data_IF_314382941773
#
_entry.id   IF_314382941773
#
_cell.length_a   1.000
_cell.length_b   1.000
_cell.length_c   1.000
_cell.angle_alpha   90.00
_cell.angle_beta   90.00
_cell.angle_gamma   90.00
#
_symmetry.space_group_name_H-M   'P 1'
#
loop_
_entity.id
_entity.type
_entity.pdbx_description
1 polymer ?
#
# COMPACT_ATOMS: atom_id res chain seq x y z
N UNK A 1 28.94 -1.62 -22.21
CA UNK A 1 28.27 -2.54 -21.48
C UNK A 1 26.92 -2.53 -22.40
N UNK A 2 26.39 -3.42 -23.43
CA UNK A 2 25.50 -3.53 -24.12
C UNK A 2 24.97 -4.38 -23.10
N UNK A 3 23.60 -4.43 -22.54
CA UNK A 3 22.76 -4.94 -21.80
C UNK A 3 21.87 -5.42 -22.94
N UNK A 4 21.79 -6.84 -23.34
CA UNK A 4 21.24 -7.73 -24.35
C UNK A 4 19.28 -7.32 -24.21
N UNK A 5 18.98 -6.36 -25.36
CA UNK A 5 17.71 -5.50 -25.77
C UNK A 5 16.47 -6.59 -25.81
N UNK A 6 17.07 -8.56 -25.35
CA UNK A 6 15.94 -9.02 -25.12
C UNK A 6 15.49 -9.79 -24.07
N UNK A 7 16.78 -9.15 -23.01
CA UNK A 7 16.57 -10.14 -21.67
C UNK A 7 16.22 -9.01 -20.67
N UNK A 8 16.14 -7.76 -21.07
CA UNK A 8 15.45 -6.96 -19.86
C UNK A 8 14.07 -6.29 -19.78
N UNK A 9 13.34 -5.78 -20.76
CA UNK A 9 12.04 -5.35 -20.76
C UNK A 9 10.74 -6.28 -21.05
N UNK A 10 11.03 -7.07 -21.73
CA UNK A 10 9.89 -8.57 -21.78
C UNK A 10 9.54 -9.50 -20.57
N UNK A 11 10.61 -9.80 -19.86
CA UNK A 11 10.55 -10.86 -18.68
C UNK A 11 10.17 -10.03 -17.75
N UNK A 12 10.58 -8.48 -17.12
CA UNK A 12 10.68 -7.71 -16.08
C UNK A 12 8.80 -7.13 -16.62
N UNK A 13 8.27 -7.02 -17.19
CA UNK A 13 7.14 -6.74 -17.25
C UNK A 13 6.81 -8.08 -18.00
N UNK A 14 6.64 -9.43 -17.24
CA UNK A 14 5.41 -10.39 -18.33
C UNK A 14 4.25 -9.65 -18.58
N UNK A 15 3.74 -8.53 -20.03
CA UNK A 15 2.67 -8.36 -20.53
C UNK A 15 1.68 -9.14 -20.63
N UNK A 16 2.24 -10.18 -20.67
CA UNK A 16 1.26 -11.22 -21.01
C UNK A 16 0.57 -11.88 -19.68
N UNK A 17 1.57 -12.21 -18.94
CA UNK A 17 1.15 -12.31 -16.94
C UNK A 17 -0.28 -11.11 -16.31
N UNK A 18 0.57 -9.77 -16.74
CA UNK A 18 -0.26 -9.02 -16.51
C UNK A 18 -1.68 -8.66 -17.58
N UNK A 19 -1.58 -8.72 -18.82
CA UNK A 19 -3.08 -8.81 -19.72
C UNK A 19 -3.59 -10.02 -19.26
N UNK A 20 -3.39 -10.86 -18.72
CA UNK A 20 -4.09 -12.16 -18.33
C UNK A 20 -4.69 -11.57 -16.68
N UNK A 21 -3.73 -10.97 -15.97
CA UNK A 21 -4.85 -10.71 -14.12
C UNK A 21 -5.16 -9.50 -14.67
N UNK A 22 -4.78 -8.64 -15.46
CA UNK A 22 -5.88 -7.49 -15.43
C UNK A 22 -7.34 -7.68 -16.66
N UNK A 23 -7.43 -8.99 -17.47
CA UNK A 23 -8.22 -9.06 -18.04
C UNK A 23 -9.70 -8.92 -17.59
N UNK A 24 -9.30 -9.61 -16.67
CA UNK A 24 -10.68 -9.87 -15.61
C UNK A 24 -10.91 -8.96 -14.98
N UNK A 25 -10.20 -7.70 -14.61
CA UNK A 25 -10.89 -6.41 -14.23
C UNK A 25 -10.58 -5.34 -14.93
N UNK A 26 -10.07 -5.92 -16.60
CA UNK A 26 -10.69 -4.89 -17.87
C UNK A 26 -11.76 -5.32 -18.03
N UNK A 27 -12.47 -7.18 -17.91
CA UNK A 27 -13.58 -7.19 -18.49
C UNK A 27 -14.75 -6.66 -17.11
N UNK A 28 -14.34 -6.87 -15.89
CA UNK A 28 -15.43 -6.25 -14.72
C UNK A 28 -15.60 -4.79 -14.78
N UNK A 29 -14.48 -4.19 -15.29
CA UNK A 29 -14.44 -2.22 -15.94
C UNK A 29 -15.33 -2.35 -17.21
N UNK A 30 -15.63 -2.99 -17.90
CA UNK A 30 -15.93 -2.88 -19.17
C UNK A 30 -17.38 -2.93 -19.05
N UNK A 31 -17.71 -4.36 -18.96
CA UNK A 31 -19.07 -5.16 -18.70
C UNK A 31 -19.65 -3.84 -17.58
N UNK A 32 -18.88 -3.16 -16.19
CA UNK A 32 -19.73 -2.06 -15.65
C UNK A 32 -19.98 -0.99 -16.25
N UNK A 33 -18.65 -0.51 -17.51
CA UNK A 33 -19.09 0.74 -18.30
C UNK A 33 -20.49 0.67 -19.27
N UNK A 34 -20.62 -0.77 -19.57
CA UNK A 34 -21.67 -1.24 -21.06
C UNK A 34 -22.65 -0.88 -19.84
N UNK A 35 -22.88 -1.28 -19.10
CA UNK A 35 -24.03 -1.41 -17.46
C UNK A 35 -24.38 -0.12 -17.36
N UNK A 36 -23.81 0.89 -17.42
CA UNK A 36 -23.86 2.52 -17.00
C UNK A 36 -24.05 2.94 -17.91
N UNK A 37 -23.56 2.66 -19.39
CA UNK A 37 -23.93 3.84 -20.48
C UNK A 37 -25.53 2.92 -20.94
N UNK A 38 -25.92 1.72 -20.58
CA UNK A 38 -26.88 1.51 -20.89
C UNK A 38 -28.20 1.88 -20.02
N UNK A 39 -27.72 1.76 -18.51
CA UNK A 39 -28.49 2.67 -17.96
C UNK A 39 -29.18 4.10 -18.23
N UNK A 40 -27.74 4.82 -18.34
CA UNK A 40 -27.71 6.05 -19.17
C UNK A 40 -28.57 6.78 -20.33
N UNK A 41 -28.31 5.32 -21.13
CA UNK A 41 -29.26 5.09 -22.17
C UNK A 41 -30.96 5.21 -22.27
N UNK A 42 -30.89 3.98 -21.03
CA UNK A 42 -32.42 3.74 -20.36
C UNK A 42 -33.19 5.28 -19.56
N UNK A 43 -32.21 5.92 -19.08
CA UNK A 43 -32.97 7.35 -18.85
C UNK A 43 -32.85 8.68 -19.63
N UNK A 44 -32.35 8.38 -20.77
CA UNK A 44 -32.55 9.31 -21.65
C UNK A 44 -33.51 9.07 -22.84
N UNK A 45 -33.83 7.74 -22.90
CA UNK A 45 -34.64 7.25 -23.78
C UNK A 45 -35.98 7.14 -23.24
N UNK A 46 -36.20 7.08 -21.77
CA UNK A 46 -37.53 6.77 -21.51
C UNK A 46 -38.53 7.69 -20.88
N UNK A 47 -39.74 8.25 -20.73
CA UNK A 47 -40.97 8.48 -20.25
C UNK A 47 -40.78 8.11 -18.57
N UNK A 48 -39.89 7.91 -18.01
CA UNK A 48 -39.46 7.23 -17.07
C UNK A 48 -40.00 8.64 -16.17
N UNK A 49 -40.39 8.62 -15.19
CA UNK A 49 -40.66 9.76 -13.86
C UNK A 49 -39.36 10.13 -13.17
N UNK A 50 -39.28 11.22 -12.56
CA UNK A 50 -38.47 12.11 -12.25
C UNK A 50 -37.46 11.72 -10.78
N UNK A 51 -38.21 10.57 -10.44
CA UNK A 51 -38.03 9.82 -9.36
C UNK A 51 -36.76 8.74 -9.76
N UNK A 52 -37.49 7.68 -10.92
CA UNK A 52 -36.65 6.55 -11.55
C UNK A 52 -35.40 7.23 -11.91
N UNK A 53 -35.80 8.51 -12.66
CA UNK A 53 -34.60 8.65 -13.49
C UNK A 53 -33.20 8.95 -12.43
N UNK A 54 -33.89 9.44 -11.26
CA UNK A 54 -32.65 9.94 -9.86
C UNK A 54 -32.12 8.65 -9.61
N UNK A 55 -32.54 7.58 -9.41
CA UNK A 55 -32.64 6.43 -8.99
C UNK A 55 -31.73 5.45 -9.98
N UNK A 56 -31.81 5.39 -11.51
CA UNK A 56 -31.27 4.93 -12.10
C UNK A 56 -29.85 5.48 -12.09
N UNK A 57 -29.61 6.89 -12.19
CA UNK A 57 -28.20 7.82 -12.34
C UNK A 57 -27.57 7.26 -10.83
N UNK A 58 -28.43 7.24 -9.95
CA UNK A 58 -27.41 6.37 -8.42
C UNK A 58 -27.03 5.48 -8.99
N UNK A 59 -27.82 4.33 -9.05
CA UNK A 59 -27.15 2.69 -9.30
C UNK A 59 -25.91 3.25 -10.24
N UNK A 60 -26.02 4.11 -11.58
CA UNK A 60 -25.09 4.30 -12.21
C UNK A 60 -23.82 4.63 -11.81
N UNK A 61 -23.84 5.63 -10.59
CA UNK A 61 -22.62 6.50 -10.44
C UNK A 61 -22.32 5.40 -8.86
N UNK A 62 -22.75 4.78 -8.20
CA UNK A 62 -22.59 3.87 -7.13
C UNK A 62 -21.64 2.26 -7.94
N UNK A 63 -21.82 2.20 -9.50
CA UNK A 63 -21.46 1.12 -10.01
C UNK A 63 -20.49 1.49 -10.31
N UNK A 64 -20.56 2.95 -10.55
CA UNK A 64 -19.12 3.66 -10.94
C UNK A 64 -18.31 3.89 -10.38
N UNK A 65 -18.03 3.87 -9.04
CA UNK A 65 -17.67 4.41 -7.91
C UNK A 65 -16.93 2.83 -7.32
N UNK A 66 -17.67 1.98 -7.62
CA UNK A 66 -17.16 0.38 -7.06
C UNK A 66 -16.35 0.16 -8.08
N UNK A 67 -16.27 0.11 -9.52
CA UNK A 67 -15.32 -0.06 -10.48
C UNK A 67 -14.03 0.71 -10.19
N UNK A 68 -14.10 2.30 -10.01
CA UNK A 68 -12.92 2.88 -10.01
C UNK A 68 -12.42 2.36 -8.65
N UNK A 69 -12.98 1.87 -7.93
CA UNK A 69 -11.92 1.46 -6.27
C UNK A 69 -11.36 0.28 -6.87
N UNK A 70 -12.09 -1.00 -7.31
CA UNK A 70 -11.47 -2.00 -7.84
C UNK A 70 -10.37 -1.48 -8.60
N UNK A 71 -10.47 -0.78 -9.76
CA UNK A 71 -9.51 -0.23 -10.53
C UNK A 71 -8.46 0.09 -9.48
N UNK A 72 -8.48 1.01 -9.29
CA UNK A 72 -7.62 1.49 -8.33
C UNK A 72 -6.70 0.97 -7.07
N UNK A 73 -7.46 -0.33 -6.71
CA UNK A 73 -7.09 -1.09 -5.90
C UNK A 73 -5.82 -1.99 -6.15
N UNK A 74 -6.25 -2.51 -8.10
CA UNK A 74 -5.04 -3.26 -8.80
C UNK A 74 -4.24 -2.52 -9.43
N UNK A 75 -4.41 -1.22 -9.86
CA UNK A 75 -3.50 -0.11 -10.49
C UNK A 75 -2.53 0.14 -9.50
N UNK A 76 -3.11 0.50 -8.67
CA UNK A 76 -1.62 1.16 -7.67
C UNK A 76 -1.16 -0.04 -6.43
N UNK A 77 -1.40 -0.93 -7.11
CA UNK A 77 -1.41 -2.05 -5.71
C UNK A 77 -1.20 -1.63 -4.49
N UNK A 78 -2.47 -0.80 -4.18
CA UNK A 78 -2.39 -0.06 -2.89
C UNK A 78 -3.32 -1.03 -1.69
N UNK A 79 -2.79 -0.60 -0.98
CA UNK A 79 -3.91 -1.23 0.57
C UNK A 79 -5.33 -0.79 0.34
N UNK A 80 -6.10 -1.41 0.07
CA UNK A 80 -7.69 -1.59 0.20
C UNK A 80 -8.26 -0.63 1.07
N UNK A 81 -7.73 -0.27 2.23
CA UNK A 81 -7.83 0.97 3.03
C UNK A 81 -7.79 2.17 2.75
N UNK A 82 -7.21 2.73 1.96
CA UNK A 82 -6.91 4.21 1.13
C UNK A 82 -8.51 4.55 0.65
N UNK A 83 -9.01 3.38 0.40
CA UNK A 83 -10.04 3.90 -0.41
C UNK A 83 -11.56 3.62 0.47
N UNK A 84 -11.20 3.58 1.75
CA UNK A 84 -12.15 3.61 2.79
C UNK A 84 -13.23 5.20 2.57
N UNK A 85 -12.86 6.21 2.21
CA UNK A 85 -13.60 7.05 2.03
C UNK A 85 -14.11 7.05 0.28
N UNK A 86 -13.94 6.53 -0.72
CA UNK A 86 -14.59 6.18 -1.42
C UNK A 86 -15.81 5.12 -1.28
N UNK A 87 -15.21 4.17 -0.08
CA UNK A 87 -16.65 3.14 0.19
C UNK A 87 -17.59 4.17 0.55
N UNK A 88 -17.10 5.32 1.42
CA UNK A 88 -18.17 6.25 2.58
C UNK A 88 -19.25 6.98 1.90
N UNK A 89 -18.69 7.30 0.29
CA UNK A 89 -19.16 7.92 -0.70
C UNK A 89 -20.37 6.95 -1.49
N UNK A 90 -19.58 5.86 -1.85
CA UNK A 90 -20.50 4.68 -2.44
C UNK A 90 -21.72 4.76 -1.29
N UNK A 91 -22.02 4.49 -0.53
CA UNK A 91 -22.86 4.00 0.65
C UNK A 91 -23.58 5.20 0.55
N UNK A 92 -22.73 6.80 0.99
CA UNK A 92 -23.90 7.63 1.16
C UNK A 92 -25.03 7.67 -0.37
N UNK A 93 -24.66 7.80 -1.08
CA UNK A 93 -24.78 8.00 -2.64
C UNK A 93 -26.06 6.60 -2.72
N UNK A 94 -25.65 6.07 -2.50
CA UNK A 94 -26.56 4.55 -2.69
C UNK A 94 -27.70 4.61 -1.81
N UNK A 95 -27.43 5.23 -0.58
CA UNK A 95 -28.97 5.65 0.52
C UNK A 95 -29.42 6.71 -0.13
N UNK A 96 -28.90 7.60 -0.69
CA UNK A 96 -29.56 8.70 -0.85
C UNK A 96 -30.36 8.81 -1.89
N UNK A 97 -30.60 7.58 -2.89
CA UNK A 97 -31.00 7.49 -3.73
C UNK A 97 -32.01 6.34 -4.06
N UNK A 98 -31.62 5.36 -3.43
CA UNK A 98 -32.52 4.30 -3.43
C UNK A 98 -33.51 4.45 -2.09
N UNK A 99 -33.81 5.09 -1.29
CA UNK A 99 -34.87 5.47 -0.62
C UNK A 99 -36.36 5.44 -0.82
N UNK A 100 -36.19 6.66 -2.37
CA UNK A 100 -37.56 6.01 -2.76
C UNK A 100 -38.26 4.79 -3.37
N UNK A 101 -37.25 3.68 -3.26
CA UNK A 101 -37.50 2.51 -3.70
C UNK A 101 -37.78 1.73 -2.69
N UNK A 102 -37.08 1.91 -1.65
CA UNK A 102 -36.48 0.93 -0.43
C UNK A 102 -38.33 1.10 0.54
N UNK A 103 -38.74 2.47 0.78
CA UNK A 103 -39.95 2.84 1.52
C UNK A 103 -41.06 1.76 0.77
N UNK A 104 -41.66 2.29 -0.81
CA UNK A 104 -42.54 1.12 -1.10
C UNK A 104 -42.35 -0.54 -0.88
N UNK A 105 -41.37 -1.01 -1.17
CA UNK A 105 -40.83 -2.19 -0.80
C UNK A 105 -40.76 -2.65 0.63
N UNK A 106 -40.86 -2.24 1.57
CA UNK A 106 -40.44 -2.26 3.21
C UNK A 106 -42.12 -1.93 3.12
N UNK A 107 -43.02 -0.94 2.56
CA UNK A 107 -44.68 -1.39 2.99
C UNK A 107 -45.18 -2.36 2.52
N UNK A 108 -44.28 -3.06 0.96
CA UNK A 108 -44.91 -4.15 1.07
C UNK A 108 -44.68 -5.43 1.37
N UNK A 109 -43.71 -5.54 1.97
CA UNK A 109 -42.88 -6.61 3.15
C UNK A 109 -43.95 -6.44 4.05
N UNK A 110 -44.23 -5.28 4.74
CA UNK A 110 -45.09 -5.18 5.91
C UNK A 110 -46.02 -5.46 5.60
N UNK A 111 -47.27 -5.36 4.46
CA UNK A 111 -48.28 -5.93 4.36
C UNK A 111 -48.11 -7.54 4.71
N UNK A 112 -47.38 -7.57 3.86
CA UNK A 112 -47.47 -9.35 3.71
C UNK A 112 -46.89 -10.09 5.36
N UNK A 113 -46.09 -9.36 6.30
CA UNK A 113 -45.97 -10.08 7.14
C UNK A 113 -46.06 -9.25 8.39
N UNK A 114 -47.49 -8.39 8.47
CA UNK A 114 -48.13 -8.13 9.93
C UNK A 114 -49.21 -7.44 9.62
N UNK A 115 -50.14 -8.35 9.35
CA UNK A 115 -51.80 -8.69 8.74
C UNK A 115 -52.58 -7.67 9.51
N UNK A 116 -52.04 -7.34 10.46
CA UNK A 116 -52.43 -6.29 11.54
C UNK A 116 -52.03 -4.79 11.74
N UNK A 117 -51.32 -4.23 10.74
CA UNK A 117 -50.24 -2.83 11.53
C UNK A 117 -50.54 -1.92 11.41
N UNK A 118 -51.67 -1.44 11.83
CA UNK A 118 -52.42 -0.04 11.72
C UNK A 118 -51.77 0.88 13.04
N UNK A 119 -50.45 0.49 13.29
CA UNK A 119 -49.44 1.25 14.62
C UNK A 119 -48.71 2.02 14.40
N UNK A 120 -47.63 1.37 12.98
CA UNK A 120 -46.50 2.06 12.75
C UNK A 120 -46.78 2.93 11.34
N UNK A 121 -46.24 4.39 11.53
CA UNK A 121 -47.25 5.59 10.49
C UNK A 121 -45.80 5.40 9.79
N UNK A 122 -45.73 5.76 8.09
CA UNK A 122 -44.97 5.50 7.50
C UNK A 122 -43.62 6.51 7.42
N UNK A 123 -44.05 7.50 8.37
CA UNK A 123 -42.84 8.27 8.98
C UNK A 123 -41.74 7.55 9.86
N UNK A 124 -42.33 6.68 10.71
CA UNK A 124 -41.88 6.14 11.61
C UNK A 124 -40.89 4.88 11.11
N UNK A 125 -41.15 4.20 9.66
CA UNK A 125 -40.27 3.44 8.67
C UNK A 125 -39.32 4.10 7.93
N UNK A 126 -39.85 5.38 7.90
CA UNK A 126 -38.42 6.28 7.56
C UNK A 126 -37.66 6.91 8.49
N UNK A 127 -38.08 7.06 9.58
CA UNK A 127 -37.35 7.87 10.47
C UNK A 127 -36.43 6.82 10.84
N UNK A 128 -36.50 5.79 11.33
CA UNK A 128 -35.88 4.08 11.19
C UNK A 128 -34.97 4.14 10.25
N UNK A 129 -35.44 4.17 9.02
CA UNK A 129 -34.46 3.93 7.74
C UNK A 129 -33.57 4.88 7.61
N UNK A 130 -33.48 5.88 8.01
CA UNK A 130 -33.15 7.27 8.36
C UNK A 130 -31.78 7.14 9.94
N UNK A 131 -31.83 6.73 10.08
CA UNK A 131 -31.64 6.36 11.28
C UNK A 131 -30.05 5.47 11.13
N UNK A 132 -30.91 4.38 10.77
CA UNK A 132 -29.71 3.26 10.14
C UNK A 132 -28.33 3.65 8.96
N UNK A 133 -29.00 4.64 8.30
CA UNK A 133 -28.45 5.26 7.32
C UNK A 133 -27.01 6.28 8.02
N UNK A 134 -27.81 7.05 8.60
CA UNK A 134 -27.12 7.68 9.95
C UNK A 134 -25.78 7.42 10.90
N UNK A 135 -26.57 5.85 11.37
CA UNK A 135 -25.56 5.07 12.12
C UNK A 135 -23.86 4.57 10.93
N UNK A 136 -24.50 3.46 10.07
CA UNK A 136 -23.64 3.11 9.10
C UNK A 136 -22.22 4.06 8.50
N UNK A 137 -23.41 5.57 8.04
CA UNK A 137 -22.43 6.65 7.66
C UNK A 137 -21.47 7.28 8.89
N UNK A 138 -21.84 7.21 9.88
CA UNK A 138 -21.01 7.82 11.12
C UNK A 138 -20.17 6.62 11.57
N UNK A 139 -20.61 5.20 11.36
CA UNK A 139 -19.33 4.51 11.68
C UNK A 139 -18.40 4.28 10.49
N UNK A 140 -18.77 4.51 9.03
CA UNK A 140 -17.81 4.30 8.12
C UNK A 140 -16.76 5.85 8.09
N UNK A 141 -17.82 6.84 8.38
CA UNK A 141 -16.92 8.49 8.79
C UNK A 141 -15.88 8.01 9.31
N UNK A 142 -16.42 7.18 11.19
CA UNK A 142 -15.43 7.51 11.75
C UNK A 142 -14.01 6.53 11.66
N UNK A 143 -14.62 5.31 10.99
CA UNK A 143 -13.47 4.75 10.20
C UNK A 143 -12.38 5.55 9.10
N UNK A 144 -13.18 6.49 8.51
CA UNK A 144 -12.74 6.97 7.49
C UNK A 144 -11.66 8.64 8.28
N UNK A 145 -12.09 8.79 9.26
CA UNK A 145 -11.53 9.86 10.35
C UNK A 145 -10.06 8.78 11.11
N UNK A 146 -10.44 8.02 11.31
CA UNK A 146 -9.51 6.90 12.21
C UNK A 146 -8.26 6.60 11.34
N UNK A 147 -8.60 6.16 10.01
CA UNK A 147 -7.42 6.12 9.02
C UNK A 147 -7.29 7.39 8.30
N UNK A 148 -7.77 8.47 8.26
CA UNK A 148 -6.85 9.26 7.85
C UNK A 148 -6.30 10.36 8.86
N UNK A 149 -6.55 10.08 10.29
CA UNK A 149 -5.67 10.70 11.33
C UNK A 149 -4.43 9.69 12.14
N UNK A 150 -4.90 8.38 12.01
CA UNK A 150 -3.80 7.66 12.28
C UNK A 150 -3.29 7.03 11.23
N UNK A 151 -2.24 7.32 11.08
CA UNK A 151 -1.05 7.05 9.82
C UNK A 151 -0.99 5.21 10.28
N UNK A 152 -1.90 4.37 10.52
CA UNK A 152 -2.07 3.11 10.77
C UNK A 152 -2.10 2.06 9.32
N UNK A 153 -2.16 3.19 8.13
CA UNK A 153 -1.68 1.94 7.17
C UNK A 153 0.35 1.45 7.37
N UNK A 154 0.73 2.22 8.06
CA UNK A 154 1.90 1.81 9.21
C UNK A 154 1.75 1.54 10.56
N UNK A 155 0.93 0.39 10.90
CA UNK A 155 1.52 0.13 12.12
C UNK A 155 2.23 0.16 13.22
N UNK A 156 3.65 0.29 12.28
CA UNK A 156 5.23 0.48 12.55
C UNK A 156 5.25 1.94 13.54
N UNK A 157 4.11 2.72 13.17
CA UNK A 157 4.24 4.10 13.79
C UNK A 157 2.84 4.29 15.21
N UNK A 158 2.53 3.14 15.63
CA UNK A 158 1.34 3.43 16.50
C UNK A 158 1.83 3.22 18.08
N UNK A 159 1.29 5.02 17.91
CA UNK A 159 1.90 5.70 19.30
C UNK A 159 3.40 6.53 19.01
N UNK A 160 4.05 6.27 17.51
CA UNK A 160 4.63 7.44 17.48
C UNK A 160 4.82 8.73 17.32
N UNK A 161 5.51 9.60 18.50
CA UNK A 161 5.37 10.63 18.33
C UNK A 161 6.39 11.34 17.47
N UNK A 162 6.21 12.23 16.43
CA UNK A 162 7.13 12.97 15.35
C UNK A 162 8.00 13.96 16.22
N UNK A 163 8.43 14.37 16.99
CA UNK A 163 8.90 15.43 18.00
C UNK A 163 10.26 15.76 17.51
N UNK A 164 11.03 14.40 17.53
CA UNK A 164 12.33 14.61 17.14
C UNK A 164 12.55 15.06 15.83
N UNK A 165 13.81 15.68 15.41
CA UNK A 165 14.06 16.07 14.30
C UNK A 165 15.60 15.56 13.74
N UNK A 166 15.76 14.93 12.74
CA UNK A 166 17.11 14.79 12.26
C UNK A 166 18.19 15.55 12.35
N UNK A 167 19.22 15.10 13.24
CA UNK A 167 20.03 15.81 13.00
C UNK A 167 21.11 15.78 11.64
N UNK A 168 20.74 15.65 10.80
CA UNK A 168 21.48 15.01 9.28
C UNK A 168 21.53 15.63 8.77
N UNK A 169 22.74 17.00 8.20
CA UNK A 169 22.59 17.92 7.17
C UNK A 169 21.36 17.49 6.09
N UNK A 170 20.58 18.81 5.43
CA UNK A 170 19.65 18.60 4.27
C UNK A 170 18.31 18.15 4.90
N UNK A 171 18.16 17.35 6.04
CA UNK A 171 16.93 16.92 7.18
C UNK A 171 16.48 17.42 8.13
N UNK A 172 16.66 18.72 8.44
CA UNK A 172 16.76 19.13 9.67
C UNK A 172 15.15 19.14 10.06
N UNK A 173 14.56 19.41 8.43
CA UNK A 173 13.35 19.16 8.44
C UNK A 173 12.09 18.20 8.58
N UNK A 174 12.67 17.14 8.65
CA UNK A 174 12.16 15.86 8.91
C UNK A 174 12.27 14.93 10.77
N UNK A 175 10.90 14.92 10.55
CA UNK A 175 10.36 14.66 11.91
C UNK A 175 10.55 13.53 11.56
N UNK A 176 11.11 12.73 12.83
CA UNK A 176 11.42 11.44 13.23
C UNK A 176 10.54 11.04 14.25
N UNK A 177 9.58 9.84 13.87
CA UNK A 177 8.49 9.12 14.96
C UNK A 177 8.85 7.97 15.32
N UNK A 178 9.71 7.19 16.21
CA UNK A 178 10.35 6.23 16.87
C UNK A 178 9.38 4.73 16.52
N UNK A 179 10.01 4.00 15.52
CA UNK A 179 9.62 3.22 14.94
C UNK A 179 9.51 1.36 15.69
N UNK A 180 8.76 0.99 15.89
CA UNK A 180 8.67 -0.38 16.32
C UNK A 180 8.84 -1.55 15.21
N UNK A 181 9.91 -1.76 15.10
CA UNK A 181 9.49 -3.09 14.24
C UNK A 181 9.83 -4.00 15.10
N UNK A 182 9.34 -5.35 15.19
CA UNK A 182 9.36 -6.57 15.80
C UNK A 182 9.52 -6.19 17.17
N UNK A 183 8.86 -5.37 17.91
CA UNK A 183 9.47 -4.95 19.17
C UNK A 183 10.90 -4.38 19.45
N UNK A 184 11.50 -3.71 18.50
CA UNK A 184 12.55 -2.89 18.73
C UNK A 184 12.27 -1.84 17.95
N UNK A 185 12.73 -0.65 19.15
CA UNK A 185 12.59 0.71 18.42
C UNK A 185 13.86 1.45 17.70
N UNK A 186 13.43 2.12 16.80
CA UNK A 186 14.31 2.68 16.08
C UNK A 186 14.33 4.23 16.35
N UNK A 187 14.99 4.21 17.00
CA UNK A 187 15.88 6.26 17.71
C UNK A 187 16.15 6.79 16.40
N UNK A 188 16.20 8.00 16.82
CA UNK A 188 16.91 9.41 15.34
C UNK A 188 18.20 8.90 15.95
N UNK A 189 18.89 8.88 16.33
CA UNK A 189 20.34 8.79 17.24
C UNK A 189 20.90 7.48 16.55
N UNK A 190 19.84 6.36 16.34
CA UNK A 190 20.19 5.25 15.19
C UNK A 190 21.04 5.40 13.90
N UNK A 191 20.15 6.41 13.14
CA UNK A 191 19.75 6.81 12.04
C UNK A 191 20.64 7.54 11.93
N UNK A 192 21.17 8.50 12.56
CA UNK A 192 22.25 9.67 12.84
C UNK A 192 23.40 9.01 13.01
N UNK A 193 23.68 7.85 13.84
CA UNK A 193 24.47 6.77 13.78
C UNK A 193 25.67 6.03 12.57
N UNK A 194 24.27 5.73 11.83
CA UNK A 194 24.38 5.22 10.89
C UNK A 194 25.00 6.14 9.68
N UNK A 195 24.16 7.28 9.69
CA UNK A 195 24.21 8.02 9.10
C UNK A 195 25.99 8.93 9.10
N UNK A 196 26.42 9.06 10.38
CA UNK A 196 27.35 9.85 10.59
C UNK A 196 28.88 8.91 10.28
N UNK A 197 28.48 7.51 10.51
CA UNK A 197 30.24 6.35 10.61
C UNK A 197 29.92 6.35 8.11
N UNK A 198 28.77 6.23 8.05
CA UNK A 198 28.68 6.15 6.42
C UNK A 198 29.30 7.64 6.23
N UNK A 199 29.61 8.73 6.45
CA UNK A 199 30.14 10.27 6.03
C UNK A 199 31.40 9.74 6.53
N UNK A 200 31.38 9.31 7.63
CA UNK A 200 33.29 9.66 7.80
C UNK A 200 34.12 8.58 6.99
N UNK A 201 33.91 7.43 6.90
CA UNK A 201 34.21 6.41 6.03
C UNK A 201 34.10 6.78 4.51
N UNK A 202 33.42 7.39 4.27
CA UNK A 202 33.31 8.26 2.79
C UNK A 202 32.78 6.93 1.46
N UNK A 203 33.22 5.31 1.74
CA UNK A 203 33.27 4.26 1.21
C UNK A 203 32.26 4.02 0.72
N UNK A 204 31.61 3.12 -0.72
CA UNK A 204 31.04 2.51 -1.22
C UNK A 204 29.97 1.71 -0.57
N UNK A 205 28.80 1.82 -0.33
CA UNK A 205 28.01 1.18 0.91
C UNK A 205 27.04 0.50 0.44
N UNK A 206 26.13 -0.99 1.10
CA UNK A 206 24.93 -1.45 0.48
C UNK A 206 24.09 -1.28 1.38
N UNK A 207 23.19 -0.99 1.48
CA UNK A 207 22.10 -1.01 2.88
C UNK A 207 21.51 -2.45 2.47
N UNK A 208 21.27 -3.54 2.96
CA UNK A 208 19.44 -4.10 3.25
C UNK A 208 19.14 -4.69 4.48
N UNK A 209 17.83 -5.08 4.36
CA UNK A 209 16.91 -4.98 2.99
C UNK A 209 16.49 -3.91 2.63
N UNK A 210 16.53 -2.48 3.40
CA UNK A 210 15.37 -1.36 3.76
C UNK A 210 16.27 -0.74 3.90
N UNK A 211 15.90 1.00 4.26
CA UNK A 211 16.61 1.92 4.26
C UNK A 211 17.37 2.70 3.10
N UNK A 212 17.33 2.30 2.01
CA UNK A 212 17.49 3.14 0.71
C UNK A 212 17.77 4.11 0.81
N UNK A 213 16.64 4.74 1.32
CA UNK A 213 17.32 6.39 1.38
C UNK A 213 18.76 7.21 1.80
N UNK A 214 19.32 5.78 2.45
CA UNK A 214 20.45 6.26 3.12
C UNK A 214 21.76 6.79 1.87
N UNK A 215 21.51 5.99 0.36
CA UNK A 215 21.79 6.85 -0.98
C UNK A 215 21.61 8.09 -1.15
N UNK A 216 20.03 8.46 -0.93
CA UNK A 216 19.82 9.74 -1.22
C UNK A 216 20.37 11.00 -0.58
N UNK A 217 20.52 10.55 1.01
CA UNK A 217 21.11 11.54 1.61
C UNK A 217 22.86 11.70 1.76
N UNK A 218 23.22 10.83 1.55
CA UNK A 218 25.12 10.69 1.70
C UNK A 218 25.40 10.91 -0.13
N UNK A 219 24.69 11.27 -0.84
CA UNK A 219 24.52 11.28 -2.80
C UNK A 219 24.96 10.20 -2.84
N UNK A 220 25.18 9.19 -2.82
CA UNK A 220 25.73 8.01 -3.07
C UNK A 220 24.58 6.87 -3.75
N UNK A 221 25.26 6.22 -5.33
CA UNK A 221 24.04 5.63 -6.26
C UNK A 221 24.25 4.27 -5.32
N UNK A 222 23.47 3.69 -5.70
CA UNK A 222 23.09 2.28 -4.85
C UNK A 222 23.81 1.33 -5.93
N UNK A 223 24.77 0.27 -5.80
CA UNK A 223 25.14 -0.37 -6.33
C UNK A 223 24.42 -1.63 -7.36
N UNK A 224 22.88 -1.58 -6.61
CA UNK A 224 22.28 -2.78 -7.70
C UNK A 224 20.82 -1.78 -7.84
N UNK A 225 20.26 -2.38 -8.85
CA UNK A 225 19.10 -1.49 -9.24
C UNK A 225 17.44 -1.94 -8.00
N UNK A 226 17.67 -2.56 -7.00
CA UNK A 226 16.93 -3.26 -6.29
C UNK A 226 17.19 -2.22 -5.25
N UNK A 227 17.00 -1.24 -4.50
CA UNK A 227 16.71 -0.29 -3.58
C UNK A 227 15.68 -0.90 -2.04
N UNK A 228 14.85 -1.87 -2.35
CA UNK A 228 13.71 -2.14 -1.31
C UNK A 228 13.36 -3.66 -1.27
N UNK A 229 13.31 -4.06 -0.79
CA UNK A 229 13.27 -5.74 -0.54
C UNK A 229 11.82 -6.24 0.45
N UNK A 230 10.99 -6.05 -0.58
CA UNK A 230 9.24 -7.08 -0.25
C UNK A 230 9.11 -7.82 -0.73
N UNK A 231 8.80 -9.50 -0.16
CA UNK A 231 8.17 -10.68 -1.29
C UNK A 231 7.23 -10.26 -1.49
N UNK A 232 6.84 -10.50 -2.58
CA UNK A 232 5.38 -10.32 -3.58
C UNK A 232 5.65 -9.45 -3.79
N UNK A 233 6.04 -8.07 -3.64
CA UNK A 233 5.97 -6.53 -4.35
C UNK A 233 7.12 -6.02 -4.62
N UNK A 234 8.30 -6.30 -4.61
CA UNK A 234 10.08 -5.98 -5.63
C UNK A 234 10.28 -6.87 -6.22
N UNK A 235 9.77 -8.34 -5.40
CA UNK A 235 10.35 -9.43 -6.18
C UNK A 235 9.77 -10.23 -5.89
N UNK A 236 9.34 -11.52 -6.52
CA UNK A 236 8.72 -12.81 -6.52
C UNK A 236 9.70 -13.68 -6.21
N UNK A 237 9.21 -15.03 -5.27
CA UNK A 237 10.56 -16.11 -5.10
C UNK A 237 10.64 -16.86 -6.39
N UNK A 238 10.64 -16.93 -7.43
CA UNK A 238 10.68 -17.74 -8.34
C UNK A 238 12.20 -16.49 -8.83
N UNK A 239 12.74 -15.73 -8.73
CA UNK A 239 13.74 -15.12 -9.32
C UNK A 239 14.19 -14.77 -8.61
N UNK A 240 14.23 -15.26 -6.93
CA UNK A 240 15.13 -14.92 -5.88
C UNK A 240 16.76 -15.32 -5.87
N UNK A 241 16.90 -16.35 -6.43
CA UNK A 241 18.12 -16.98 -6.53
C UNK A 241 19.11 -16.01 -7.45
N UNK A 242 18.36 -15.54 -8.84
CA UNK A 242 19.14 -14.61 -9.76
C UNK A 242 19.35 -12.99 -8.65
N UNK A 243 18.82 -12.86 -8.17
CA UNK A 243 18.84 -11.73 -7.43
C UNK A 243 19.21 -11.71 -6.20
N UNK A 244 19.84 -12.92 -5.54
CA UNK A 244 20.67 -12.89 -4.69
C UNK A 244 22.02 -12.88 -5.51
N UNK A 245 22.44 -14.07 -6.79
CA UNK A 245 23.69 -13.13 -7.04
C UNK A 245 23.67 -12.20 -7.97
N UNK A 246 22.96 -11.23 -8.51
CA UNK A 246 23.00 -10.63 -8.72
C UNK A 246 23.44 -8.99 -7.64
N UNK A 247 22.78 -9.46 -6.59
CA UNK A 247 23.78 -8.33 -5.17
C UNK A 247 24.51 -9.08 -4.98
N UNK A 248 25.00 -9.97 -4.93
CA UNK A 248 26.52 -10.51 -4.78
C UNK A 248 27.69 -9.95 -6.26
N UNK A 249 27.39 -10.14 -7.19
CA UNK A 249 27.80 -9.37 -8.04
C UNK A 249 28.14 -8.12 -8.48
N UNK A 250 26.72 -7.64 -7.92
CA UNK A 250 26.51 -6.03 -7.67
C UNK A 250 27.78 -5.18 -6.58
N UNK A 251 27.49 -5.81 -5.70
CA UNK A 251 28.68 -5.62 -4.32
C UNK A 251 30.17 -5.59 -4.42
N UNK A 252 30.68 -6.65 -5.45
CA UNK A 252 32.04 -7.39 -6.47
C UNK A 252 31.75 -5.81 -7.37
N UNK A 253 31.26 -5.58 -8.50
CA UNK A 253 31.87 -5.23 -9.46
C UNK A 253 31.57 -3.35 -9.00
N UNK A 254 31.13 -3.00 -7.88
CA UNK A 254 30.82 -1.22 -7.65
C UNK A 254 32.01 -1.11 -6.55
N UNK A 255 33.09 -2.17 -6.32
CA UNK A 255 34.12 -2.07 -4.95
C UNK A 255 33.34 -1.69 -3.82
N UNK A 256 32.34 -2.29 -3.77
CA UNK A 256 31.84 -2.42 -2.05
C UNK A 256 31.86 -2.60 -0.92
N UNK A 257 32.58 -1.43 -0.15
CA UNK A 257 33.35 -2.25 1.15
C UNK A 257 32.33 -2.19 2.13
N UNK A 258 31.05 -1.65 2.35
CA UNK A 258 30.52 -1.78 3.79
C UNK A 258 29.23 -2.26 3.54
N UNK A 259 28.40 -3.00 4.23
CA UNK A 259 26.93 -3.34 4.36
C UNK A 259 26.84 -3.11 5.56
N UNK A 260 25.75 -2.49 5.53
CA UNK A 260 24.81 -2.02 6.28
C UNK A 260 22.91 -3.16 6.14
N UNK A 261 23.29 -3.49 7.65
CA UNK A 261 22.39 -4.73 7.63
C UNK A 261 21.39 -4.08 8.60
N UNK A 262 20.05 -4.47 8.52
CA UNK A 262 19.05 -4.61 9.42
C UNK A 262 18.51 -5.83 10.05
N UNK A 263 18.88 -5.71 11.22
CA UNK A 263 18.87 -7.25 12.08
C UNK A 263 17.12 -7.48 11.91
N UNK A 264 16.64 -6.63 12.03
CA UNK A 264 14.88 -6.80 12.26
C UNK A 264 14.56 -6.33 11.06
N UNK A 265 13.53 -6.97 10.06
CA UNK A 265 12.60 -6.12 9.18
C UNK A 265 11.25 -6.04 9.44
N UNK A 266 10.88 -5.08 8.65
CA UNK A 266 9.23 -4.61 8.68
C UNK A 266 8.86 -6.46 7.86
N UNK A 267 7.03 -6.43 8.45
CA UNK A 267 6.25 -7.62 8.19
C UNK A 267 6.74 -7.80 6.52
N UNK A 268 6.61 -9.05 5.81
CA UNK A 268 7.11 -10.00 4.90
C UNK A 268 8.85 -9.45 4.59
N UNK A 269 9.60 -8.59 5.29
CA UNK A 269 11.03 -8.30 5.35
C UNK A 269 12.05 -9.48 6.72
N UNK A 270 11.08 -10.04 7.60
CA UNK A 270 12.04 -10.50 8.47
C UNK A 270 12.71 -11.28 8.69
N UNK A 271 12.92 -12.13 7.47
CA UNK A 271 13.97 -13.48 7.71
C UNK A 271 14.78 -12.92 6.22
N UNK A 272 14.75 -12.25 5.38
CA UNK A 272 15.28 -12.20 3.90
C UNK A 272 16.50 -12.31 3.97
N UNK A 273 17.64 -11.91 5.00
CA UNK A 273 18.86 -12.56 4.60
C UNK A 273 18.85 -13.95 4.63
N UNK A 274 18.75 -14.84 5.14
CA UNK A 274 18.61 -16.32 5.18
C UNK A 274 17.68 -16.98 3.93
N UNK A 275 17.00 -16.00 3.11
CA UNK A 275 16.48 -16.45 2.22
C UNK A 275 16.95 -16.16 1.04
N UNK A 276 18.56 -15.29 1.04
CA UNK A 276 19.37 -14.94 0.18
C UNK A 276 20.70 -15.58 0.80
N UNK A 277 20.62 -17.04 0.28
CA UNK A 277 21.61 -17.75 0.92
C UNK A 277 23.52 -17.83 0.58
N UNK A 278 23.73 -17.10 -1.02
CA UNK A 278 24.60 -16.51 -1.39
C UNK A 278 25.21 -15.35 -0.73
N UNK A 279 24.42 -14.35 -0.65
CA UNK A 279 24.69 -13.24 0.10
C UNK A 279 24.86 -13.25 1.26
N UNK A 280 23.81 -14.32 2.42
CA UNK A 280 24.29 -14.67 3.40
C UNK A 280 25.66 -15.33 3.77
N UNK A 281 26.15 -16.10 3.06
CA UNK A 281 27.22 -16.78 2.92
C UNK A 281 28.66 -15.65 2.49
N UNK A 282 28.03 -14.86 1.65
CA UNK A 282 29.18 -13.81 0.87
C UNK A 282 29.39 -12.46 2.66
N UNK A 283 28.28 -12.15 2.59
CA UNK A 283 28.92 -11.05 4.42
C UNK A 283 29.37 -11.97 5.57
N UNK A 284 29.25 -13.92 5.90
CA UNK A 284 29.58 -14.28 6.76
C UNK A 284 31.76 -14.80 6.44
N UNK A 285 32.02 -15.08 4.91
CA UNK A 285 32.94 -15.29 4.78
C UNK A 285 34.06 -13.80 4.82
N UNK A 286 33.34 -13.04 3.88
CA UNK A 286 33.92 -11.59 3.13
C UNK A 286 33.94 -10.45 3.99
N UNK A 287 33.27 -10.54 4.80
CA UNK A 287 32.79 -9.18 6.04
C UNK A 287 33.20 -9.40 7.55
N UNK A 288 33.23 -8.53 8.36
CA UNK A 288 33.27 -8.70 9.51
C UNK A 288 32.47 -7.13 10.20
N UNK A 289 31.80 -7.66 11.08
CA UNK A 289 30.74 -6.98 12.06
C UNK A 289 31.41 -5.47 12.62
N UNK A 290 31.63 -4.29 12.31
CA UNK A 290 32.38 -3.90 12.96
C UNK A 290 31.77 -2.37 13.65
N UNK A 291 30.48 -1.97 13.48
CA UNK A 291 29.52 -1.31 14.63
C UNK A 291 27.99 -1.38 14.33
N UNK A 292 27.27 -1.09 15.87
CA UNK A 292 25.85 -1.19 15.61
C UNK A 292 25.18 -0.25 16.23
N UNK A 293 24.36 -0.12 15.68
CA UNK A 293 23.62 1.13 15.99
C UNK A 293 22.14 1.10 15.96
N UNK A 294 21.23 0.92 16.85
CA UNK A 294 20.36 0.29 17.15
C UNK A 294 20.23 -0.73 15.99
N UNK A 295 18.99 -1.16 15.61
CA UNK A 295 18.98 -2.19 14.55
C UNK A 295 19.90 -2.41 13.23
N UNK A 296 20.31 -1.97 12.79
CA UNK A 296 21.04 -1.65 12.63
C UNK A 296 22.90 -2.09 12.23
N UNK A 297 23.19 -3.06 11.62
CA UNK A 297 24.81 -4.17 12.04
C UNK A 297 25.39 -3.33 10.60
N UNK A 298 26.70 -3.02 11.14
CA UNK A 298 27.62 -1.95 10.00
C UNK A 298 28.97 -3.50 10.05
N UNK A 299 28.90 -4.06 8.62
CA UNK A 299 29.88 -4.81 8.00
C UNK A 299 31.23 -3.90 7.14
N UNK A 300 31.69 -4.52 7.45
CA UNK A 300 33.04 -4.05 6.60
C UNK A 300 33.63 -5.54 5.72
N UNK A 301 33.91 -4.76 4.49
CA UNK A 301 35.21 -6.29 4.00
C UNK A 301 36.13 -6.59 5.12
N UNK A 302 36.79 -7.42 5.07
CA UNK A 302 37.72 -8.04 5.39
C UNK A 302 38.62 -7.98 4.37
N UNK A 303 40.19 -7.06 5.38
CA UNK A 303 41.20 -6.46 4.78
C UNK A 303 40.66 -5.20 3.83
N UNK A 304 39.89 -4.44 3.85
CA UNK A 304 39.82 -3.26 3.53
C UNK A 304 40.61 -1.96 4.40
N UNK A 305 40.74 -2.66 5.40
CA UNK A 305 41.50 -1.88 6.77
C UNK A 305 43.23 -1.17 6.19
N UNK A 306 43.57 -0.15 5.09
CA UNK A 306 45.07 -0.11 5.17
C UNK A 306 44.82 1.17 5.86
#
# INVERSE_FOLDING_TARGET
>A
LEIPSDLGFRRLFNIDRMIQRYSTSIYISFISLVLILMNVAIILFSKITQNARRSIFAGVISISLIITQQLSILSARNQAENYLGLIGLIVGLTFAFYQPLIIPLFNYFRKLLIKDSSTLSEQSVLNFYNLGVILISGVIFLMGIKVSTSRVVHDYFANADFNDSLNIPGMEWVRWGPQNIQGQIVEAEDIEGVYQYLMDTGEQFYVFPEYAFFYGILENPSPQPLLWFHKGLTFNNTNRSLIDEMIVDGLSSNDNKIIVLSSVGTPGTEKLLSEFSIYERTIAEDYEQVATYGIFQIYHLRNSTN
#
